data_IF_314223225128
#
_entry.id   IF_314223225128
#
_cell.length_a   1.000
_cell.length_b   1.000
_cell.length_c   1.000
_cell.angle_alpha   90.00
_cell.angle_beta   90.00
_cell.angle_gamma   90.00
#
_symmetry.space_group_name_H-M   'P 1'
#
loop_
_entity.id
_entity.type
_entity.pdbx_description
1 polymer ?
#
# COMPACT_ATOMS: atom_id res chain seq x y z
N UNK A 1 -9.35 -9.13 0.17
CA UNK A 1 -8.10 -9.01 0.71
C UNK A 1 -8.54 -8.64 2.17
N UNK A 2 -8.55 -8.35 3.34
CA UNK A 2 -8.92 -7.42 4.53
C UNK A 2 -7.68 -6.52 4.82
N UNK A 3 -8.28 -5.35 5.35
CA UNK A 3 -7.49 -3.75 5.48
C UNK A 3 -6.32 -4.82 6.53
N UNK A 4 -6.53 -5.24 7.79
CA UNK A 4 -5.61 -6.02 8.74
C UNK A 4 -4.53 -6.69 7.39
N UNK A 5 -4.76 -7.59 6.47
CA UNK A 5 -3.73 -8.15 5.79
C UNK A 5 -3.28 -7.45 4.96
N UNK A 6 -4.02 -6.32 4.03
CA UNK A 6 -3.13 -5.28 3.63
C UNK A 6 -1.96 -4.23 4.25
N UNK A 7 -1.92 -4.00 5.69
CA UNK A 7 -1.67 -3.64 5.85
C UNK A 7 0.16 -4.83 6.47
N UNK A 8 -0.33 -5.74 6.66
CA UNK A 8 0.93 -6.80 7.12
C UNK A 8 2.04 -6.95 5.97
N UNK A 9 1.49 -7.37 4.89
CA UNK A 9 1.91 -7.08 3.48
C UNK A 9 2.63 -6.13 3.33
N UNK A 10 1.89 -5.13 3.15
CA UNK A 10 2.44 -3.73 2.76
C UNK A 10 3.60 -3.54 3.31
N UNK A 11 3.57 -3.78 4.61
CA UNK A 11 4.72 -2.84 5.82
C UNK A 11 6.21 -4.06 5.62
N UNK A 12 5.86 -5.68 5.11
CA UNK A 12 6.75 -6.73 4.55
C UNK A 12 7.27 -5.98 3.49
N UNK A 13 6.20 -5.64 2.27
CA UNK A 13 7.09 -5.16 1.35
C UNK A 13 7.77 -4.30 1.39
N UNK A 14 7.75 -3.09 2.45
CA UNK A 14 8.06 -1.87 2.56
C UNK A 14 9.62 -2.33 3.33
N UNK A 15 9.52 -3.40 4.11
CA UNK A 15 10.91 -3.39 5.42
C UNK A 15 11.85 -4.13 3.75
N UNK A 16 11.08 -4.70 3.13
CA UNK A 16 12.19 -6.12 2.43
C UNK A 16 12.97 -5.00 0.95
N UNK A 17 12.09 -4.22 0.34
CA UNK A 17 12.17 -3.56 -0.61
C UNK A 17 12.80 -2.37 -0.18
N UNK A 18 12.80 -1.41 0.78
CA UNK A 18 13.26 -0.56 0.69
C UNK A 18 12.23 0.89 -0.37
N UNK A 19 10.95 0.44 -0.32
CA UNK A 19 10.70 1.59 -1.01
C UNK A 19 8.73 2.04 -0.14
N UNK A 20 8.68 3.06 -0.61
CA UNK A 20 7.23 3.53 0.11
C UNK A 20 5.91 2.38 -0.76
N UNK A 21 4.94 2.06 0.20
CA UNK A 21 4.40 1.22 0.05
C UNK A 21 2.72 1.51 -0.33
N UNK A 22 1.91 1.99 -1.04
CA UNK A 22 0.65 2.35 -1.05
C UNK A 22 -0.16 1.13 -1.01
N UNK A 23 -1.38 1.41 -0.44
CA UNK A 23 -2.24 0.13 0.14
C UNK A 23 -3.64 1.23 -0.43
N UNK A 24 -3.93 0.64 -1.24
CA UNK A 24 -5.70 1.66 -2.55
C UNK A 24 -6.69 0.77 -1.82
N UNK A 25 -7.59 0.78 -2.30
CA UNK A 25 -9.44 0.05 -2.52
C UNK A 25 -9.18 0.01 -3.99
N UNK A 26 -9.53 -1.24 -4.70
CA UNK A 26 -9.79 -1.05 -5.86
C UNK A 26 -11.57 -0.51 -6.06
N UNK A 27 -12.09 -0.26 -7.35
CA UNK A 27 -13.41 0.05 -7.57
C UNK A 27 -15.05 -0.90 -6.88
N UNK A 28 -14.21 -2.68 -7.07
CA UNK A 28 -14.94 -3.45 -6.38
C UNK A 28 -14.76 -3.69 -4.87
N UNK A 29 -13.88 -2.87 -4.51
CA UNK A 29 -14.29 -2.94 -2.81
C UNK A 29 -13.30 -3.48 -2.17
N UNK A 30 -12.21 -4.00 -3.07
CA UNK A 30 -10.84 -4.74 -2.44
C UNK A 30 -9.70 -4.00 -2.09
N UNK A 31 -9.13 -4.57 -1.30
CA UNK A 31 -7.48 -3.81 -1.11
C UNK A 31 -6.66 -4.49 -1.82
N UNK A 32 -5.74 -3.49 -2.61
CA UNK A 32 -4.38 -3.92 -3.42
C UNK A 32 -3.03 -3.03 -2.45
N UNK A 33 -2.09 -3.39 -2.86
CA UNK A 33 -0.97 -3.12 -2.16
C UNK A 33 0.26 -2.90 -3.24
N UNK A 34 0.59 -2.33 -3.62
CA UNK A 34 1.30 -1.79 -4.60
C UNK A 34 2.79 -0.25 -4.30
N UNK A 35 4.17 -0.40 -5.03
CA UNK A 35 4.95 0.63 -4.36
C UNK A 35 4.29 1.62 -4.99
N UNK A 36 4.33 2.82 -3.98
CA UNK A 36 3.94 4.37 -4.90
C UNK A 36 4.72 4.78 -5.45
N UNK A 37 5.79 4.24 -6.30
CA UNK A 37 6.49 4.73 -7.36
C UNK A 37 5.71 3.96 -8.52
N UNK A 38 4.85 3.32 -8.03
CA UNK A 38 3.95 1.92 -9.31
C UNK A 38 2.85 2.32 -9.54
N UNK A 39 2.30 3.10 -8.42
CA UNK A 39 1.14 3.47 -8.78
C UNK A 39 0.65 4.50 -9.70
N UNK A 40 -0.34 4.28 -10.18
CA UNK A 40 -0.71 5.21 -11.06
C UNK A 40 -1.91 5.38 -11.15
N UNK A 41 -2.73 5.26 -10.40
CA UNK A 41 -4.55 5.36 -9.76
C UNK A 41 -4.51 6.44 -8.97
N UNK A 42 -6.17 6.85 -8.71
CA UNK A 42 -6.27 8.06 -8.01
C UNK A 42 -5.66 8.09 -6.49
N UNK A 43 -5.06 8.87 -5.99
CA UNK A 43 -4.60 9.53 -4.40
C UNK A 43 -5.77 9.45 -3.66
N UNK A 44 -7.38 9.39 -4.38
CA UNK A 44 -8.12 9.33 -3.52
C UNK A 44 -8.27 7.90 -3.00
N UNK A 45 -8.43 6.60 -3.78
CA UNK A 45 -8.36 5.23 -3.35
C UNK A 45 -7.38 5.01 -2.71
N UNK A 46 -6.13 5.35 -2.18
CA UNK A 46 -5.27 5.39 -1.65
C UNK A 46 -5.68 5.47 0.02
N UNK A 47 -5.89 4.05 0.38
CA UNK A 47 -6.62 3.85 2.11
C UNK A 47 -5.34 4.36 2.58
N UNK A 48 -3.70 3.82 2.65
CA UNK A 48 -2.23 3.77 3.43
C UNK A 48 -1.82 4.31 2.93
N UNK A 49 -0.31 4.47 2.90
CA UNK A 49 0.84 4.31 2.32
C UNK A 49 1.85 4.20 4.13
N UNK A 50 2.75 3.22 3.61
CA UNK A 50 3.26 2.89 4.07
C UNK A 50 5.15 3.46 4.12
N UNK A 51 5.73 4.09 4.88
CA UNK A 51 7.10 4.72 4.25
C UNK A 51 7.98 3.77 5.31
N UNK A 52 8.81 2.88 4.88
CA UNK A 52 10.06 2.54 5.40
C UNK A 52 10.98 3.10 5.98
N UNK A 53 10.88 4.07 5.58
CA UNK A 53 11.78 5.89 6.04
C UNK A 53 11.57 6.60 6.95
N UNK A 54 10.00 6.45 7.11
CA UNK A 54 9.37 7.38 8.24
C UNK A 54 9.93 6.69 9.48
N UNK A 55 10.47 7.65 10.59
CA UNK A 55 10.69 7.30 11.98
C UNK A 55 9.85 6.99 12.77
#
# INVERSE_FOLDING_TARGET
MSLNQAHAFAFSLATTLMVSIVIFQAGDGSMGVMPAGEYDGELAAIVHEVDPFAR
#
